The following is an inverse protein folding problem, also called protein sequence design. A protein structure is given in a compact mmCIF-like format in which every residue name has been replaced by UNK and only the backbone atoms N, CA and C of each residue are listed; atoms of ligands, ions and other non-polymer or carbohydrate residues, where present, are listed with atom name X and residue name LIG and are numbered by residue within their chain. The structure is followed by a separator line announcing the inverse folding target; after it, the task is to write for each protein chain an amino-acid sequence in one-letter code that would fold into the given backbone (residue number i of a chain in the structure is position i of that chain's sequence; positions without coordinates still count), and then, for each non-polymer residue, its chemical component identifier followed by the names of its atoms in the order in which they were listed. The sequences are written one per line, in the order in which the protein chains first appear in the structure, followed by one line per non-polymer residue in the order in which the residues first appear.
data_IF_293188149760
#
_entry.id   IF_293188149760
#
_cell.length_a   1.000
_cell.length_b   1.000
_cell.length_c   1.000
_cell.angle_alpha   90.00
_cell.angle_beta   90.00
_cell.angle_gamma   90.00
#
_symmetry.space_group_name_H-M   'P 1'
#
loop_
_entity.id
_entity.type
_entity.pdbx_description
1 polymer ?
#
# COMPACT_ATOMS: atom_id res chain seq x y z
N UNK A 1 -11.20 -8.18 -11.46
CA UNK A 1 -10.75 -8.98 -10.69
C UNK A 1 -9.11 -8.64 -11.88
N UNK A 2 -8.97 -7.19 -11.46
CA UNK A 2 -7.65 -7.20 -12.29
C UNK A 2 -6.11 -8.25 -11.78
N UNK A 3 -6.05 -8.95 -12.88
CA UNK A 3 -4.91 -9.89 -12.38
C UNK A 3 -3.29 -8.67 -12.86
N UNK A 4 -2.49 -8.53 -11.88
CA UNK A 4 -1.59 -8.08 -12.56
C UNK A 4 -0.53 -8.62 -13.56
N UNK A 5 -1.09 -7.97 -14.46
CA UNK A 5 -0.80 -8.13 -16.02
C UNK A 5 0.63 -7.54 -15.74
N UNK A 6 1.59 -8.38 -15.63
CA UNK A 6 3.47 -7.73 -15.66
C UNK A 6 4.02 -8.06 -14.76
N UNK A 7 3.40 -8.40 -13.25
CA UNK A 7 4.23 -9.01 -12.19
C UNK A 7 4.71 -10.74 -12.70
N UNK A 8 6.09 -10.56 -12.21
CA UNK A 8 6.24 -12.07 -12.24
C UNK A 8 6.10 -13.18 -11.01
N UNK A 9 6.01 -14.36 -11.27
CA UNK A 9 5.64 -15.04 -9.40
C UNK A 9 7.03 -15.18 -8.84
N UNK A 10 6.10 -14.62 -7.97
CA UNK A 10 7.20 -14.70 -6.39
C UNK A 10 7.18 -12.86 -6.10
N UNK A 11 7.05 -12.46 -7.08
CA UNK A 11 7.27 -10.61 -6.66
C UNK A 11 6.17 -10.65 -5.70
N UNK A 12 6.95 -10.18 -4.17
CA UNK A 12 5.00 -9.46 -3.47
C UNK A 12 5.68 -8.35 -2.73
N UNK A 13 4.76 -7.18 -2.17
CA UNK A 13 4.95 -6.45 -1.65
C UNK A 13 5.77 -6.65 -0.24
N UNK A 14 6.74 -6.06 -0.14
CA UNK A 14 7.97 -6.56 0.65
C UNK A 14 9.09 -5.43 1.16
N UNK A 15 8.10 -4.01 1.51
CA UNK A 15 9.01 -2.66 1.73
C UNK A 15 10.00 -2.96 2.84
N UNK A 16 11.19 -2.12 2.76
CA UNK A 16 12.00 -2.12 4.09
C UNK A 16 11.28 -0.73 4.83
N UNK A 17 11.86 -0.60 6.23
CA UNK A 17 11.14 0.73 6.87
C UNK A 17 11.56 2.35 6.02
N UNK A 18 12.48 2.33 5.74
CA UNK A 18 13.03 3.08 5.34
C UNK A 18 12.30 3.65 3.86
N UNK A 19 11.59 2.63 2.53
CA UNK A 19 10.83 2.63 1.93
C UNK A 19 9.44 3.13 2.17
N UNK A 20 8.93 2.36 3.20
CA UNK A 20 7.47 2.20 4.35
C UNK A 20 7.14 4.14 4.63
N UNK A 21 8.59 4.43 5.30
CA UNK A 21 8.18 5.97 5.66
C UNK A 21 8.86 7.31 4.86
N UNK A 22 9.57 6.83 3.53
CA UNK A 22 10.13 7.84 2.65
C UNK A 22 9.91 8.07 1.49
N UNK A 23 8.97 6.76 0.97
CA UNK A 23 8.63 6.39 -0.12
C UNK A 23 6.93 6.49 -0.02
N UNK A 24 6.33 5.69 0.65
CA UNK A 24 5.01 5.65 0.99
C UNK A 24 4.49 6.70 1.70
N UNK A 25 4.72 6.68 2.57
CA UNK A 25 4.07 7.78 4.11
C UNK A 25 4.07 9.11 3.64
N UNK A 26 5.11 9.76 3.45
CA UNK A 26 6.16 10.91 2.89
C UNK A 26 5.71 11.43 1.68
N UNK A 27 5.34 10.77 1.09
CA UNK A 27 4.83 11.33 -0.69
C UNK A 27 2.80 11.38 -0.16
N UNK A 28 2.66 10.41 0.39
CA UNK A 28 0.73 10.56 0.44
C UNK A 28 0.83 11.89 1.45
N UNK A 29 1.27 12.30 2.27
CA UNK A 29 1.41 13.52 2.84
C UNK A 29 1.81 14.65 2.53
N UNK A 30 2.75 14.55 1.61
CA UNK A 30 2.82 15.50 0.76
C UNK A 30 1.92 15.83 -0.75
N UNK A 31 0.82 15.14 -0.36
CA UNK A 31 -0.39 15.48 -2.23
C UNK A 31 0.74 14.61 -2.91
N UNK A 32 1.60 14.39 -3.23
CA UNK A 32 2.37 13.46 -4.60
C UNK A 32 1.77 12.93 -5.01
N UNK A 33 1.91 12.58 -6.56
CA UNK A 33 0.88 11.45 -6.90
C UNK A 33 2.26 10.08 -7.02
N UNK A 34 1.86 9.06 -6.55
CA UNK A 34 2.38 7.93 -6.70
C UNK A 34 1.27 6.69 -6.85
N UNK A 35 2.12 5.71 -6.87
CA UNK A 35 1.08 4.23 -6.98
C UNK A 35 0.55 3.72 -5.64
N UNK A 36 -0.71 4.59 -5.15
CA UNK A 36 -1.56 3.89 -3.49
C UNK A 36 -2.03 2.64 -4.24
N UNK A 37 -2.35 1.99 -5.33
CA UNK A 37 -3.51 0.50 -5.51
C UNK A 37 -2.74 0.13 -4.25
N UNK A 38 -1.46 -0.48 -3.81
CA UNK A 38 -0.96 -1.07 -2.81
C UNK A 38 -1.38 -0.99 -1.68
N UNK A 39 -1.68 0.21 -1.30
CA UNK A 39 -2.10 0.61 -0.01
C UNK A 39 -2.92 1.29 0.02
N UNK A 40 -4.66 0.49 0.42
CA UNK A 40 -5.83 1.27 0.54
C UNK A 40 -6.14 2.43 1.67
N UNK A 41 -6.51 3.39 2.01
CA UNK A 41 -7.21 4.27 2.74
C UNK A 41 -8.17 3.27 3.50
N UNK A 42 -7.71 2.95 4.97
CA UNK A 42 -8.82 2.91 5.96
C UNK A 42 -9.05 3.53 7.07
N UNK A 43 -10.14 3.45 7.99
CA UNK A 43 -10.03 4.42 9.13
C UNK A 43 -9.67 2.98 10.17
N UNK A 44 -8.67 2.90 10.86
CA UNK A 44 -8.38 1.50 11.36
C UNK A 44 -9.13 1.28 13.13
N UNK A 45 -9.85 2.97 13.42
CA UNK A 45 -10.42 3.35 14.63
C UNK A 45 -11.68 2.78 14.61
N UNK A 46 -12.51 2.71 13.25
CA UNK A 46 -13.77 2.26 12.97
C UNK A 46 -13.81 0.94 12.92
N UNK A 47 -13.33 -0.18 12.93
CA UNK A 47 -13.19 -1.71 12.09
C UNK A 47 -12.10 -2.73 13.19
N UNK A 48 -13.33 -3.94 12.83
CA UNK A 48 -12.17 -4.67 13.64
C UNK A 48 -11.64 -5.31 13.11
N UNK A 49 -10.30 -5.50 13.31
CA UNK A 49 -9.21 -6.27 12.76
C UNK A 49 -9.41 -7.56 11.97
N UNK A 50 -10.33 -8.23 11.69
CA UNK A 50 -10.76 -9.26 10.86
C UNK A 50 -11.31 -8.34 9.84
N UNK A 51 -11.96 -7.42 9.70
CA UNK A 51 -12.76 -6.85 8.42
C UNK A 51 -11.99 -6.08 7.64
N UNK A 52 -10.39 -6.27 7.68
CA UNK A 52 -9.30 -5.57 7.04
C UNK A 52 -8.98 -6.96 5.93
N UNK A 53 -10.42 -6.68 5.00
CA UNK A 53 -9.93 -7.64 3.66
C UNK A 53 -9.04 -7.31 2.85
#
# INVERSE_FOLDING_TARGET
MASAAGVPPGFRFHPTDEELLHYYLKKKVSFQKFDLEVIREVDLNKMEPWDLQ
#
